data_IF_992816454880
#
_entry.id   IF_992816454880
#
_cell.length_a   1.000
_cell.length_b   1.000
_cell.length_c   1.000
_cell.angle_alpha   90.00
_cell.angle_beta   90.00
_cell.angle_gamma   90.00
#
_symmetry.space_group_name_H-M   'P 1'
#
loop_
_entity.id
_entity.type
_entity.pdbx_description
1 polymer ?
#
# COMPACT_ATOMS: atom_id res chain seq x y z
N UNK A 1 -4.63 -3.36 14.30
CA UNK A 1 -4.33 -2.52 13.30
C UNK A 1 -3.98 -3.71 12.11
N UNK A 2 -2.64 -4.07 12.62
CA UNK A 2 -1.72 -4.51 11.55
C UNK A 2 -2.11 -5.41 10.70
N UNK A 3 -3.18 -6.52 10.98
CA UNK A 3 -3.94 -7.30 9.55
C UNK A 3 -4.26 -6.42 8.83
N UNK A 4 -4.97 -5.37 8.94
CA UNK A 4 -5.09 -4.39 8.21
C UNK A 4 -4.56 -3.72 7.40
N UNK A 5 -3.25 -3.23 7.68
CA UNK A 5 -2.37 -2.49 7.10
C UNK A 5 -1.43 -3.41 5.89
N UNK A 6 -1.33 -4.59 6.79
CA UNK A 6 -0.45 -5.79 5.75
C UNK A 6 -1.41 -6.57 4.33
N UNK A 7 -2.98 -6.62 4.84
CA UNK A 7 -4.01 -6.73 3.81
C UNK A 7 -3.81 -5.17 2.54
N UNK A 8 -3.66 -4.34 2.71
CA UNK A 8 -3.46 -3.32 2.35
C UNK A 8 -2.05 -3.24 1.21
N UNK A 9 -0.65 -3.22 2.49
CA UNK A 9 0.41 -3.94 1.56
C UNK A 9 0.61 -4.77 0.29
N UNK A 10 -0.14 -6.28 0.59
CA UNK A 10 -0.03 -7.01 0.03
C UNK A 10 -1.48 -6.71 -1.52
N UNK A 11 -2.10 -6.19 -1.22
CA UNK A 11 -3.06 -5.68 -2.47
C UNK A 11 -2.55 -4.44 -3.63
N UNK A 12 -1.86 -3.90 -2.51
CA UNK A 12 -0.37 -2.58 -3.46
C UNK A 12 0.01 -3.02 -4.02
N UNK A 13 0.60 -4.28 -3.93
CA UNK A 13 1.86 -5.19 -4.61
C UNK A 13 1.04 -6.00 -4.89
N UNK A 14 -0.08 -6.64 -5.39
CA UNK A 14 -0.69 -7.90 -6.07
C UNK A 14 -0.94 -7.11 -7.47
N UNK A 15 -1.65 -5.66 -7.25
CA UNK A 15 -2.09 -4.57 -8.34
C UNK A 15 -0.83 -3.86 -8.93
N UNK A 16 0.50 -4.61 -8.73
CA UNK A 16 1.59 -3.94 -9.10
C UNK A 16 1.57 -2.35 -9.34
N UNK A 17 1.39 -1.86 -8.82
CA UNK A 17 1.33 -0.08 -9.06
C UNK A 17 2.73 0.40 -8.31
N UNK A 18 3.18 -0.47 -7.59
CA UNK A 18 4.89 0.35 -6.92
C UNK A 18 5.96 0.26 -8.23
N UNK A 19 6.22 1.34 -7.83
CA UNK A 19 7.78 1.39 -9.54
C UNK A 19 8.63 0.41 -8.78
N UNK A 20 9.08 -0.37 -10.20
CA UNK A 20 9.27 -1.46 -10.19
C UNK A 20 11.02 -1.95 -11.31
N UNK A 21 12.06 -1.23 -10.31
CA UNK A 21 13.63 -1.82 -11.20
C UNK A 21 13.70 -3.17 -10.65
N UNK A 22 14.59 -3.39 -9.75
CA UNK A 22 15.17 -4.51 -9.22
C UNK A 22 14.41 -4.73 -7.38
N UNK A 23 13.12 -4.23 -7.71
CA UNK A 23 11.96 -4.52 -6.52
C UNK A 23 12.09 -3.69 -4.89
N UNK A 24 13.49 -2.87 -5.43
CA UNK A 24 14.19 -2.40 -3.56
C UNK A 24 12.76 -1.68 -3.54
N UNK A 25 12.22 -0.46 -3.72
CA UNK A 25 10.75 0.39 -3.36
C UNK A 25 10.01 -0.97 -2.87
N UNK A 26 9.71 -1.89 -3.51
CA UNK A 26 8.32 -2.88 -3.27
C UNK A 26 8.82 -3.40 -1.85
N UNK A 27 10.29 -3.93 -2.05
CA UNK A 27 10.96 -4.89 -0.64
C UNK A 27 11.17 -3.97 0.65
N UNK A 28 11.15 -2.59 0.00
CA UNK A 28 11.34 -1.75 1.51
C UNK A 28 9.76 -0.72 1.58
N UNK A 29 8.79 -1.28 1.04
CA UNK A 29 7.46 -1.31 1.59
C UNK A 29 6.86 -1.94 2.06
N UNK A 30 6.46 -2.19 3.84
CA UNK A 30 6.01 -2.73 5.14
C UNK A 30 5.25 -2.36 5.89
N UNK A 31 4.88 -2.96 6.97
CA UNK A 31 4.14 -2.57 7.88
C UNK A 31 4.43 -1.93 8.98
N UNK A 32 4.41 -0.66 9.70
CA UNK A 32 4.90 -0.04 10.99
C UNK A 32 3.40 0.24 11.81
N UNK A 33 3.44 -0.53 12.85
CA UNK A 33 2.55 -0.70 13.98
C UNK A 33 3.70 -0.47 15.80
N UNK A 34 4.59 0.24 15.20
CA UNK A 34 5.09 0.34 16.47
C UNK A 34 4.87 1.32 17.19
N UNK A 35 4.66 2.77 16.33
CA UNK A 35 4.49 4.49 16.32
C UNK A 35 3.38 4.60 17.45
N UNK A 36 2.19 3.78 17.23
CA UNK A 36 1.10 3.98 18.00
C UNK A 36 0.01 2.87 18.03
N UNK A 37 -0.28 2.16 19.29
CA UNK A 37 -0.89 0.89 19.85
C UNK A 37 -2.25 1.17 18.51
N UNK A 38 -2.64 2.19 18.67
CA UNK A 38 -4.27 2.61 18.00
C UNK A 38 -3.97 2.71 16.61
N UNK A 39 -2.82 2.56 15.68
CA UNK A 39 -2.75 3.04 14.08
C UNK A 39 -1.63 1.90 13.79
N UNK A 40 -1.92 1.40 12.67
CA UNK A 40 -0.93 0.90 11.85
C UNK A 40 0.11 1.68 10.28
N UNK A 41 0.77 1.84 10.10
CA UNK A 41 1.33 2.58 8.57
C UNK A 41 2.06 1.65 7.48
N UNK A 42 1.88 1.76 6.35
CA UNK A 42 2.05 1.34 5.57
C UNK A 42 3.42 2.23 4.52
N UNK A 43 4.66 1.99 5.02
CA UNK A 43 5.63 2.60 4.67
C UNK A 43 6.84 2.21 3.43
N UNK A 44 7.06 3.19 2.86
CA UNK A 44 7.91 2.99 1.67
C UNK A 44 9.31 3.75 1.97
N UNK A 45 10.28 2.99 2.49
CA UNK A 45 11.58 3.92 3.22
C UNK A 45 12.44 4.11 2.58
N UNK A 46 12.56 3.74 1.41
CA UNK A 46 13.59 4.33 0.33
C UNK A 46 13.93 5.55 0.16
N UNK A 47 14.91 6.22 0.37
CA UNK A 47 15.27 7.55 0.08
C UNK A 47 14.76 8.37 -1.23
N UNK A 48 14.44 7.85 -1.98
CA UNK A 48 13.80 8.41 -3.54
C UNK A 48 12.31 7.81 -3.43
N UNK A 49 11.28 7.31 -2.57
CA UNK A 49 10.35 7.22 -2.19
C UNK A 49 9.27 8.32 -2.39
N UNK A 50 9.62 9.20 -1.59
CA UNK A 50 8.58 10.26 -1.64
C UNK A 50 9.05 11.40 -3.45
N UNK A 51 9.97 11.28 -3.95
CA UNK A 51 10.01 11.67 -5.34
C UNK A 51 9.28 11.19 -6.22
N UNK A 52 9.27 9.74 -5.81
CA UNK A 52 8.34 8.81 -6.73
C UNK A 52 6.58 9.12 -7.11
N UNK A 53 6.76 9.33 -5.41
CA UNK A 53 4.88 9.10 -5.13
C UNK A 53 4.01 10.17 -5.50
N UNK A 54 4.80 11.43 -5.25
CA UNK A 54 4.50 12.83 -5.75
C UNK A 54 4.83 13.34 -7.12
N UNK A 55 5.17 12.68 -7.75
CA UNK A 55 5.53 12.56 -9.27
C UNK A 55 5.07 11.77 -10.44
N UNK A 56 3.60 11.80 -10.24
CA UNK A 56 2.97 10.86 -11.22
C UNK A 56 2.95 11.18 -12.54
N UNK A 57 3.46 12.17 -13.13
CA UNK A 57 3.89 12.77 -14.46
C UNK A 57 4.92 12.02 -15.23
N UNK A 58 5.75 11.21 -14.32
CA UNK A 58 7.01 10.59 -14.80
C UNK A 58 6.47 9.42 -15.71
N UNK A 59 7.27 8.60 -16.58
CA UNK A 59 7.20 7.87 -17.31
C UNK A 59 7.70 6.92 -16.44
N UNK A 60 7.24 5.98 -16.02
CA UNK A 60 7.67 4.84 -14.95
C UNK A 60 7.59 3.25 -15.95
N UNK A 61 8.64 2.60 -15.41
CA UNK A 61 8.68 1.38 -16.29
C UNK A 61 7.93 0.33 -16.07
N UNK A 62 6.78 -0.07 -16.86
CA UNK A 62 5.85 -0.99 -16.49
C UNK A 62 6.42 -2.46 -16.93
N UNK A 63 7.14 -2.99 -17.22
CA UNK A 63 8.13 -4.38 -17.67
C UNK A 63 7.49 -5.25 -16.64
N UNK A 64 7.65 -4.87 -15.63
CA UNK A 64 7.57 -5.96 -14.00
C UNK A 64 6.21 -5.95 -13.44
N UNK A 65 5.60 -4.98 -13.42
CA UNK A 65 4.71 -4.04 -12.58
C UNK A 65 3.80 -2.83 -13.62
N UNK A 66 2.89 -3.70 -14.70
CA UNK A 66 1.68 -2.96 -15.53
C UNK A 66 1.40 -1.93 -15.05
N UNK A 67 1.28 -1.80 -13.88
CA UNK A 67 0.21 -0.24 -13.02
C UNK A 67 1.07 0.46 -12.74
N UNK A 68 2.49 0.20 -12.87
CA UNK A 68 3.68 0.73 -12.33
C UNK A 68 3.26 2.67 -12.17
N UNK A 69 3.84 3.55 -10.68
CA UNK A 69 3.04 4.76 -11.58
C UNK A 69 3.29 5.68 -10.13
N UNK A 70 3.47 7.13 -10.41
CA UNK A 70 3.15 7.87 -8.97
C UNK A 70 2.03 7.12 -8.15
N UNK A 71 2.29 7.97 -6.30
CA UNK A 71 0.75 7.97 -5.95
C UNK A 71 0.31 6.66 -5.65
N UNK A 72 0.92 5.76 -5.34
CA UNK A 72 0.58 4.33 -5.43
C UNK A 72 -0.40 3.79 -4.40
N UNK A 73 -0.80 4.45 -3.47
CA UNK A 73 -1.70 4.56 -2.29
C UNK A 73 -3.20 5.22 -2.53
N UNK A 74 -2.93 6.17 -3.17
CA UNK A 74 -4.45 6.88 -3.56
C UNK A 74 -4.85 6.17 -3.80
N UNK A 75 -5.07 4.81 -5.07
CA UNK A 75 -6.13 4.34 -5.27
C UNK A 75 -7.63 3.56 -4.08
N UNK A 76 -6.41 3.28 -2.31
CA UNK A 76 -7.11 2.77 -1.56
C UNK A 76 -7.59 4.00 -0.83
N UNK A 77 -7.58 5.53 -0.76
CA UNK A 77 -7.92 6.60 -0.13
C UNK A 77 -9.89 6.69 -0.31
N UNK A 78 -10.17 7.69 0.29
CA UNK A 78 -11.54 7.75 0.39
C UNK A 78 -11.49 8.51 -1.10
N UNK A 79 -11.08 8.40 -1.92
CA UNK A 79 -11.44 9.43 -3.36
C UNK A 79 -10.53 8.38 -4.30
N UNK A 80 -10.23 7.26 -4.14
CA UNK A 80 -9.90 5.99 -5.04
C UNK A 80 -10.29 5.17 -5.50
N UNK A 81 -10.29 4.53 -6.54
CA UNK A 81 -10.81 3.37 -7.18
C UNK A 81 -11.09 1.95 -6.07
N UNK A 82 -10.90 1.91 -4.99
CA UNK A 82 -10.93 1.05 -4.40
C UNK A 82 -10.87 1.56 -3.09
N UNK A 83 -11.87 2.65 -2.96
CA UNK A 83 -12.47 3.35 -1.85
C UNK A 83 -13.37 2.48 -0.73
N UNK A 84 -13.51 2.76 0.46
CA UNK A 84 -13.87 1.57 0.83
C UNK A 84 -13.74 0.19 1.16
N UNK A 85 -12.38 -0.31 0.42
CA UNK A 85 -11.93 -2.12 0.52
C UNK A 85 -11.05 -1.42 1.86
N UNK A 86 -10.28 -0.69 2.13
CA UNK A 86 -9.62 -0.95 3.76
C UNK A 86 -10.60 -0.72 5.05
N UNK A 87 -12.04 -0.22 4.99
CA UNK A 87 -12.80 -0.81 5.84
C UNK A 87 -13.29 -1.92 6.00
N UNK A 88 -14.25 -2.44 4.47
CA UNK A 88 -14.62 -3.61 4.30
C UNK A 88 -13.51 -4.27 5.28
N UNK A 89 -11.99 -4.68 4.86
CA UNK A 89 -11.39 -5.50 5.28
C UNK A 89 -10.81 -5.77 6.61
N UNK A 90 -11.09 -4.16 7.23
CA UNK A 90 -10.95 -4.57 8.86
C UNK A 90 -12.19 -4.55 9.13
N UNK A 91 -13.41 -4.48 8.78
CA UNK A 91 -14.88 -5.25 9.02
C UNK A 91 -14.66 -6.47 9.18
N UNK A 92 -14.46 -7.47 8.24
CA UNK A 92 -14.18 -8.52 8.24
C UNK A 92 -13.12 -9.33 9.38
N UNK A 93 -11.86 -8.95 9.79
CA UNK A 93 -11.21 -9.07 10.06
C UNK A 93 -11.36 -8.73 11.81
N UNK A 94 -12.54 -7.83 12.26
CA UNK A 94 -13.11 -7.87 13.31
C UNK A 94 -14.13 -8.86 13.36
N UNK A 95 -14.73 -9.57 12.67
CA UNK A 95 -16.16 -10.42 12.57
C UNK A 95 -14.88 -12.01 13.02
N UNK A 96 -14.13 -11.98 12.32
CA UNK A 96 -13.41 -13.06 12.15
C UNK A 96 -12.70 -12.96 13.29
N UNK A 97 -12.35 -12.18 14.41
CA UNK A 97 -11.54 -12.40 16.02
C UNK A 97 -12.82 -12.72 16.70
N UNK A 98 -14.08 -11.98 16.20
CA UNK A 98 -14.90 -12.03 17.82
C UNK A 98 -15.96 -13.46 17.94
N UNK A 99 -16.01 -14.37 16.13
CA UNK A 99 -16.53 -15.25 16.33
C UNK A 99 -14.98 -16.58 16.55
N UNK A 100 -14.43 -16.17 16.99
CA UNK A 100 -13.66 -17.36 17.63
C UNK A 100 -13.61 -17.51 19.40
#
# INVERSE_FOLDING_TARGET
>A
MYKTADAIRTDVRDKQVIPFDKGTLQDNTFVDDTRNPDNAYVVSSTPYARRLYFHPEYNFRTENNEHAGGKWFEPWTSKGKYAGWVKRRFESFVKECADV
#
